data_IF_828916234876
#
_entry.id   IF_828916234876
#
_cell.length_a   1.000
_cell.length_b   1.000
_cell.length_c   1.000
_cell.angle_alpha   90.00
_cell.angle_beta   90.00
_cell.angle_gamma   90.00
#
_symmetry.space_group_name_H-M   'P 1'
#
loop_
_entity.id
_entity.type
_entity.pdbx_description
1 polymer ?
#
# COMPACT_ATOMS: atom_id res chain seq x y z
N UNK A 1 11.17 -0.97 -2.03
CA UNK A 1 11.06 0.27 -1.65
C UNK A 1 12.62 0.70 -2.41
N UNK A 2 13.70 0.71 -1.57
CA UNK A 2 15.00 1.47 -2.09
C UNK A 2 14.71 2.51 -2.17
N UNK A 3 15.46 2.94 -3.64
CA UNK A 3 15.19 4.57 -3.72
C UNK A 3 13.97 5.46 -3.93
N UNK A 4 12.93 4.26 -4.25
CA UNK A 4 11.12 5.03 -4.18
C UNK A 4 10.87 5.12 -2.76
N UNK A 5 11.23 5.01 -1.60
CA UNK A 5 10.92 4.67 -0.24
C UNK A 5 10.32 5.74 -0.20
N UNK A 6 10.42 7.08 -0.45
CA UNK A 6 9.97 8.96 -0.21
C UNK A 6 8.99 8.82 -1.11
N UNK A 7 8.66 8.22 -2.02
CA UNK A 7 7.44 8.23 -3.01
C UNK A 7 6.32 7.47 -2.83
N UNK A 8 6.81 5.89 -2.31
CA UNK A 8 5.89 5.13 -1.90
C UNK A 8 4.88 6.08 -0.53
N UNK A 9 5.75 6.35 0.18
CA UNK A 9 4.95 7.20 1.91
C UNK A 9 4.70 8.34 1.21
N UNK A 10 4.67 8.94 0.03
CA UNK A 10 3.82 10.01 -0.38
C UNK A 10 2.93 9.43 -0.99
N UNK A 11 2.93 8.50 -1.86
CA UNK A 11 1.76 7.52 -2.38
C UNK A 11 0.35 7.34 -1.04
N UNK A 12 0.93 6.40 -0.18
CA UNK A 12 -0.01 5.89 1.12
C UNK A 12 -0.06 7.93 1.71
N UNK A 13 0.53 8.92 1.78
CA UNK A 13 -0.34 9.62 2.48
C UNK A 13 -1.57 10.53 1.70
N UNK A 14 -1.67 10.20 0.26
CA UNK A 14 -2.21 10.77 -0.47
C UNK A 14 -3.23 9.46 -1.07
N UNK A 15 -3.16 8.26 -0.93
CA UNK A 15 -4.05 7.45 -1.23
C UNK A 15 -4.95 6.53 0.37
N UNK A 16 -4.26 6.82 1.12
CA UNK A 16 -5.16 6.23 2.66
C UNK A 16 -5.84 7.28 3.15
N UNK A 17 -6.79 6.90 2.18
CA UNK A 17 -8.37 8.23 2.33
C UNK A 17 -9.41 7.71 2.04
N UNK A 18 -10.74 7.59 2.44
CA UNK A 18 -12.04 6.73 2.19
C UNK A 18 -12.63 6.50 0.58
N UNK A 19 -11.88 7.14 -0.19
CA UNK A 19 -12.15 6.95 -1.77
C UNK A 19 -11.08 5.72 -2.40
N UNK A 20 -9.82 5.76 -1.61
CA UNK A 20 -8.69 5.14 -2.12
C UNK A 20 -8.29 3.88 -1.49
N UNK A 21 -7.64 3.50 -0.23
CA UNK A 21 -7.29 2.08 0.30
C UNK A 21 -7.77 1.87 1.85
N UNK A 22 -8.11 2.93 2.45
CA UNK A 22 -8.72 3.60 3.99
C UNK A 22 -10.66 3.17 3.56
N UNK A 23 -11.13 3.81 4.71
CA UNK A 23 -12.82 3.53 4.42
C UNK A 23 -13.39 2.68 4.50
N UNK A 24 -14.46 2.06 4.08
CA UNK A 24 -15.38 0.78 4.37
C UNK A 24 -14.74 -0.37 3.35
N UNK A 25 -14.92 -1.05 3.73
CA UNK A 25 -14.76 -2.92 3.07
C UNK A 25 -15.71 -3.67 3.45
N UNK A 26 -16.26 -4.26 2.44
CA UNK A 26 -16.84 -5.44 2.50
C UNK A 26 -16.70 -6.26 2.81
N UNK A 27 -16.80 -7.77 3.04
CA UNK A 27 -16.72 -9.15 3.77
C UNK A 27 -15.54 -9.59 2.74
N UNK A 28 -14.28 -9.57 2.24
CA UNK A 28 -13.27 -10.34 1.61
C UNK A 28 -12.62 -9.24 0.65
N UNK A 29 -13.31 -7.74 0.71
CA UNK A 29 -12.65 -6.45 -0.51
C UNK A 29 -11.51 -6.10 0.05
N UNK A 30 -11.05 -5.82 -1.58
CA UNK A 30 -9.84 -5.60 -1.32
C UNK A 30 -9.67 -4.17 -2.31
N UNK A 31 -8.93 -3.07 -1.43
CA UNK A 31 -8.57 -1.80 -2.38
C UNK A 31 -7.17 -1.87 -3.06
N UNK A 32 -6.91 -1.50 -4.17
CA UNK A 32 -5.72 -1.52 -4.59
C UNK A 32 -5.14 -0.11 -4.75
N UNK A 33 -3.99 0.04 -4.93
CA UNK A 33 -3.39 1.34 -5.54
C UNK A 33 -2.02 0.82 -6.59
N UNK A 34 -1.56 1.30 -7.36
CA UNK A 34 -0.13 1.42 -8.13
C UNK A 34 0.28 2.47 -8.21
N UNK A 35 1.77 2.90 -7.90
CA UNK A 35 2.06 3.90 -8.45
C UNK A 35 3.71 3.58 -9.58
N UNK A 36 3.67 3.47 -10.49
CA UNK A 36 4.32 3.47 -11.44
C UNK A 36 5.73 4.55 -11.19
N UNK A 37 6.92 4.13 -10.73
CA UNK A 37 8.25 5.04 -11.12
C UNK A 37 8.23 4.88 -12.66
N UNK A 38 8.87 5.88 -12.81
CA UNK A 38 9.82 5.90 -14.51
C UNK A 38 10.69 5.24 -14.88
N UNK A 39 11.24 4.64 -15.82
CA UNK A 39 12.24 3.60 -16.10
C UNK A 39 13.41 4.46 -15.56
N UNK A 40 14.06 3.69 -14.61
CA UNK A 40 15.13 4.41 -14.30
C UNK A 40 16.13 4.57 -15.99
N UNK A 41 16.61 6.08 -15.63
CA UNK A 41 16.97 6.80 -17.12
C UNK A 41 18.41 5.89 -17.86
N UNK A 42 18.77 5.42 -17.10
CA UNK A 42 20.42 4.57 -17.46
C UNK A 42 20.31 3.25 -17.80
N UNK A 43 19.52 2.74 -18.03
CA UNK A 43 19.10 1.50 -18.52
C UNK A 43 17.80 1.52 -19.04
N UNK A 44 17.44 1.00 -20.43
CA UNK A 44 16.72 0.84 -21.62
C UNK A 44 16.12 -0.35 -21.48
N UNK A 45 16.87 -1.32 -20.82
CA UNK A 45 15.87 -2.68 -20.54
C UNK A 45 15.89 -2.98 -19.58
N UNK A 46 15.63 -2.04 -18.50
CA UNK A 46 14.95 -1.42 -17.09
C UNK A 46 13.40 -1.76 -17.45
N UNK A 47 12.82 -2.81 -16.89
CA UNK A 47 11.44 -2.82 -16.37
C UNK A 47 10.94 -1.61 -15.55
N UNK A 48 10.14 -1.10 -15.98
CA UNK A 48 9.17 0.26 -15.06
C UNK A 48 9.39 -0.35 -13.31
N UNK A 49 9.93 0.19 -13.15
CA UNK A 49 10.04 0.07 -11.49
C UNK A 49 8.24 0.59 -10.73
N UNK A 50 7.75 -0.13 -10.03
CA UNK A 50 6.36 0.36 -9.57
C UNK A 50 6.49 -0.01 -7.84
N UNK A 51 5.44 0.82 -7.18
CA UNK A 51 5.23 0.64 -5.77
C UNK A 51 3.78 0.06 -6.17
N UNK A 52 3.19 -0.57 -5.60
CA UNK A 52 2.09 -1.35 -5.36
C UNK A 52 1.28 -1.61 -3.95
N UNK A 53 0.44 -1.15 -3.70
CA UNK A 53 -0.48 -0.92 -2.19
C UNK A 53 -1.39 -2.04 -2.18
N UNK A 54 -1.84 -2.81 -1.28
CA UNK A 54 -3.12 -3.69 -1.04
C UNK A 54 -3.47 -3.79 0.41
N UNK A 55 -4.64 -3.43 0.35
CA UNK A 55 -5.40 -3.21 1.65
C UNK A 55 -6.58 -4.50 1.52
N UNK A 56 -6.97 -5.60 2.06
CA UNK A 56 -7.58 -6.16 2.37
C UNK A 56 -8.71 -6.43 3.63
N UNK A 57 -9.83 -6.67 3.77
CA UNK A 57 -10.59 -7.02 4.88
C UNK A 57 -10.81 -8.59 4.53
N UNK A 58 -10.23 -9.30 5.72
CA UNK A 58 -10.48 -10.58 5.63
C UNK A 58 -11.12 -11.44 6.93
N UNK A 59 -12.33 -10.15 7.18
CA UNK A 59 -12.42 -10.83 8.63
C UNK A 59 -14.24 -10.92 7.73
N UNK A 60 -15.13 -11.32 8.83
CA UNK A 60 -16.82 -11.50 8.61
C UNK A 60 -17.66 -10.39 8.58
N UNK A 61 -18.43 -9.98 7.80
CA UNK A 61 -18.86 -8.88 7.98
C UNK A 61 -18.39 -8.03 7.69
N UNK A 62 -18.36 -6.40 7.20
CA UNK A 62 -18.27 -5.28 6.73
C UNK A 62 -17.28 -4.54 7.83
N UNK A 63 -16.36 -3.57 7.36
CA UNK A 63 -15.42 -3.50 8.62
C UNK A 63 -15.15 -1.90 8.06
N UNK A 64 -14.14 -0.63 9.01
CA UNK A 64 -13.74 0.48 8.14
C UNK A 64 -12.54 -0.02 8.78
N UNK A 65 -11.88 0.79 7.74
CA UNK A 65 -10.47 0.86 8.63
C UNK A 65 -10.12 2.54 8.61
N UNK A 66 -9.44 3.19 9.28
CA UNK A 66 -9.20 4.74 9.43
C UNK A 66 -7.56 4.80 8.59
N UNK A 67 -8.17 6.33 8.20
CA UNK A 67 -7.17 6.59 7.16
C UNK A 67 -5.66 6.74 8.07
N UNK A 68 -5.96 7.00 9.52
CA UNK A 68 -4.81 7.04 9.88
C UNK A 68 -3.82 5.60 10.46
N UNK A 69 -4.75 4.40 10.23
CA UNK A 69 -4.58 3.16 10.57
C UNK A 69 -3.76 2.64 9.31
N UNK A 70 -4.53 2.70 8.04
CA UNK A 70 -4.38 2.79 6.92
C UNK A 70 -2.85 3.28 6.58
N UNK A 71 -1.86 4.42 7.14
CA UNK A 71 -0.73 5.03 6.82
C UNK A 71 -0.11 4.20 7.85
N UNK A 72 -0.48 4.26 8.82
CA UNK A 72 0.63 3.60 9.64
C UNK A 72 1.37 2.21 9.55
N UNK A 73 -0.43 1.35 8.64
CA UNK A 73 0.60 -0.27 8.58
C UNK A 73 1.10 0.04 7.11
N UNK A 74 0.85 0.13 6.55
CA UNK A 74 1.28 0.63 4.75
C UNK A 74 2.73 1.16 5.20
N UNK A 75 2.94 2.67 5.99
CA UNK A 75 4.17 2.98 6.54
C UNK A 75 5.03 1.90 7.22
N UNK A 76 4.86 0.88 8.02
CA UNK A 76 5.54 0.25 8.52
C UNK A 76 6.33 -1.08 7.42
N UNK A 77 5.42 -1.41 6.26
CA UNK A 77 6.19 -2.22 5.49
C UNK A 77 7.01 -2.10 4.47
N UNK A 78 6.83 -0.30 4.02
CA UNK A 78 7.76 0.86 3.79
C UNK A 78 9.17 0.71 4.39
N UNK A 79 8.63 1.44 5.83
CA UNK A 79 9.93 1.60 6.21
C UNK A 79 10.88 0.41 6.84
N UNK A 80 9.95 -1.03 7.19
CA UNK A 80 10.40 -2.10 7.74
C UNK A 80 11.10 -3.17 6.85
N UNK A 81 11.22 -2.81 5.33
CA UNK A 81 11.82 -3.85 4.37
C UNK A 81 12.08 -3.20 3.58
N UNK A 82 13.39 -3.26 2.58
CA UNK A 82 13.92 -2.84 1.44
C UNK A 82 12.85 -3.07 0.76
N UNK A 83 12.57 -4.66 0.27
CA UNK A 83 12.38 -4.71 -0.78
C UNK A 83 10.63 -4.99 -0.79
N UNK A 84 10.25 -4.45 -0.02
CA UNK A 84 8.47 -4.70 -0.09
C UNK A 84 8.26 -5.84 1.02
N UNK A 85 7.13 -5.31 2.00
CA UNK A 85 6.46 -5.77 3.15
C UNK A 85 5.18 -6.44 3.21
N UNK A 86 4.93 -7.31 3.41
CA UNK A 86 3.41 -7.92 4.15
C UNK A 86 3.05 -7.80 5.80
N UNK A 87 1.65 -7.51 5.94
CA UNK A 87 1.48 -7.40 7.46
C UNK A 87 0.38 -8.51 7.50
N UNK A 88 -0.33 -9.18 8.50
CA UNK A 88 -1.70 -9.39 9.19
C UNK A 88 -2.07 -8.15 10.47
N UNK A 89 -2.76 -8.18 10.63
CA UNK A 89 -3.01 -7.23 11.89
C UNK A 89 -4.54 -7.48 12.48
N UNK A 90 -5.17 -8.42 13.21
CA UNK A 90 -6.10 -9.00 13.16
C UNK A 90 -6.63 -9.73 12.07
N UNK A 91 -7.60 -9.42 11.60
CA UNK A 91 -7.93 -10.02 10.10
C UNK A 91 -7.66 -8.99 8.93
N UNK A 92 -7.33 -7.49 9.09
CA UNK A 92 -6.92 -7.13 8.00
C UNK A 92 -5.42 -7.52 7.46
N UNK A 93 -5.18 -7.10 6.06
CA UNK A 93 -4.15 -8.06 5.18
C UNK A 93 -4.01 -6.44 5.16
N UNK A 94 -1.97 -5.87 4.86
CA UNK A 94 -1.60 -5.06 4.39
C UNK A 94 -0.31 -5.20 3.36
N UNK A 95 -0.09 -4.62 2.80
CA UNK A 95 1.16 -4.67 1.34
C UNK A 95 1.53 -3.85 0.31
#
# INVERSE_FOLDING_TARGET
WGPYKSEANKAVDLRCNSDGLSGHFEQGQTKYFCRAHGSLEHDPHSKPQKSEFWVQWKGKGSATLSDGECKKRLKNEINGCECGGESKIGKWYFR
#
